data_IF_149528252189
#
_entry.id   IF_149528252189
#
_cell.length_a   1.000
_cell.length_b   1.000
_cell.length_c   1.000
_cell.angle_alpha   90.00
_cell.angle_beta   90.00
_cell.angle_gamma   90.00
#
_symmetry.space_group_name_H-M   'P 1'
#
loop_
_entity.id
_entity.type
_entity.pdbx_description
1 polymer ?
#
# COMPACT_ATOMS: atom_id res chain seq x y z
N UNK A 1 -38.54 14.92 8.94
CA UNK A 1 -36.88 15.14 8.25
C UNK A 1 -36.04 13.55 7.59
N UNK A 2 -36.40 13.63 6.82
CA UNK A 2 -36.03 11.89 6.35
C UNK A 2 -34.01 11.77 6.14
N UNK A 3 -33.61 11.21 6.95
CA UNK A 3 -32.27 11.05 6.54
C UNK A 3 -32.14 10.52 5.46
N UNK A 4 -31.83 11.28 4.26
CA UNK A 4 -31.39 10.35 3.20
C UNK A 4 -30.21 9.69 3.46
N UNK A 5 -29.85 8.19 2.75
CA UNK A 5 -28.94 7.45 2.77
C UNK A 5 -28.15 8.13 2.32
N UNK A 6 -27.39 9.06 3.27
CA UNK A 6 -25.88 10.06 2.70
C UNK A 6 -24.94 9.06 2.95
N UNK A 7 -24.36 9.38 1.43
CA UNK A 7 -23.05 8.36 1.35
C UNK A 7 -21.87 8.35 2.31
N UNK A 8 -21.19 7.24 3.22
CA UNK A 8 -20.28 8.03 3.80
C UNK A 8 -18.71 8.41 3.34
N UNK A 9 -18.56 9.71 3.77
CA UNK A 9 -17.06 10.04 3.01
C UNK A 9 -15.89 9.06 2.80
N UNK A 10 -15.66 8.81 4.00
CA UNK A 10 -14.38 7.56 4.19
C UNK A 10 -14.42 6.22 3.30
N UNK A 11 -15.74 6.08 3.41
CA UNK A 11 -16.31 4.58 2.44
C UNK A 11 -16.02 5.27 1.00
N UNK A 12 -16.82 6.05 0.55
CA UNK A 12 -16.51 6.92 -0.84
C UNK A 12 -15.24 6.54 -1.05
N UNK A 13 -14.63 7.72 -0.50
CA UNK A 13 -12.74 7.57 -0.73
C UNK A 13 -12.58 6.00 -1.17
N UNK A 14 -12.40 5.73 -0.01
CA UNK A 14 -12.08 3.96 -0.28
C UNK A 14 -12.56 3.05 -1.63
N UNK A 15 -13.53 3.19 -1.52
CA UNK A 15 -14.24 1.98 -2.45
C UNK A 15 -13.89 3.23 -4.27
N UNK A 16 -13.34 4.58 -3.67
CA UNK A 16 -13.00 5.08 -5.39
C UNK A 16 -11.65 4.39 -5.49
N UNK A 17 -10.68 4.85 -4.37
CA UNK A 17 -9.52 4.30 -4.74
C UNK A 17 -9.00 3.20 -4.94
N UNK A 18 -10.02 2.16 -4.31
CA UNK A 18 -9.83 0.77 -4.85
C UNK A 18 -10.12 0.66 -6.52
N UNK A 19 -11.36 1.63 -6.47
CA UNK A 19 -12.08 1.49 -8.15
C UNK A 19 -10.94 1.74 -9.22
N UNK A 20 -10.09 2.77 -9.04
CA UNK A 20 -9.24 3.23 -9.54
C UNK A 20 -8.24 2.53 -9.96
N UNK A 21 -7.66 1.87 -8.63
CA UNK A 21 -6.43 0.93 -8.90
C UNK A 21 -6.68 -0.03 -9.88
N UNK A 22 -8.01 -0.94 -9.43
CA UNK A 22 -8.43 -1.93 -10.22
C UNK A 22 -8.79 -1.89 -11.95
N UNK A 23 -9.40 -0.79 -12.00
CA UNK A 23 -9.71 0.06 -13.56
C UNK A 23 -8.14 0.12 -14.15
N UNK A 24 -7.05 0.38 -13.70
CA UNK A 24 -5.80 0.97 -14.16
C UNK A 24 -5.15 -0.44 -14.41
N UNK A 25 -5.15 -1.25 -13.71
CA UNK A 25 -4.45 -2.84 -13.52
C UNK A 25 -5.29 -3.60 -14.83
N UNK A 26 -6.32 -3.31 -15.06
CA UNK A 26 -7.01 -3.85 -16.23
C UNK A 26 -7.13 -2.78 -17.50
N UNK A 27 -6.14 -2.03 -17.48
CA UNK A 27 -6.18 -1.40 -18.76
C UNK A 27 -4.90 -1.31 -19.18
N UNK A 28 -3.70 -1.45 -17.67
CA UNK A 28 -2.54 -1.88 -18.20
C UNK A 28 -1.48 -2.50 -17.11
N UNK A 29 -0.30 -2.54 -18.06
CA UNK A 29 0.76 -3.80 -17.15
C UNK A 29 0.68 -3.15 -15.65
N UNK A 30 0.74 -4.08 -14.87
CA UNK A 30 1.16 -3.90 -13.31
C UNK A 30 2.86 -3.49 -13.20
N UNK A 31 2.66 -2.44 -12.12
CA UNK A 31 4.16 -1.93 -12.16
C UNK A 31 5.07 -2.85 -12.06
N UNK A 32 6.33 -2.80 -12.66
CA UNK A 32 7.21 -3.61 -12.01
C UNK A 32 8.41 -2.56 -10.53
N UNK A 33 9.03 -3.21 -9.56
CA UNK A 33 9.99 -2.50 -9.04
C UNK A 33 10.54 -1.71 -9.53
N UNK A 34 10.83 -0.63 -9.79
CA UNK A 34 11.47 0.57 -10.33
C UNK A 34 12.67 1.29 -9.49
N UNK A 35 12.62 0.97 -8.11
CA UNK A 35 13.37 1.56 -7.22
C UNK A 35 14.21 0.67 -6.50
N UNK A 36 15.43 0.86 -5.72
CA UNK A 36 16.08 -0.27 -5.36
C UNK A 36 15.36 -0.46 -4.48
N UNK A 37 14.63 0.34 -3.73
CA UNK A 37 14.43 0.10 -2.10
C UNK A 37 12.94 -0.77 -2.32
N UNK A 38 12.17 -0.71 -3.41
CA UNK A 38 11.00 -1.55 -3.57
C UNK A 38 11.92 -3.18 -3.96
N UNK A 39 12.82 -3.38 -4.09
CA UNK A 39 13.09 -5.04 -3.95
C UNK A 39 13.39 -5.34 -2.40
N UNK A 40 13.54 -4.50 -1.72
CA UNK A 40 13.80 -4.61 -0.37
C UNK A 40 12.46 -4.73 0.21
N UNK A 41 11.53 -3.84 0.08
CA UNK A 41 10.02 -3.95 0.63
C UNK A 41 9.15 -5.37 0.72
N UNK A 42 9.74 -5.87 -1.17
CA UNK A 42 9.22 -6.99 -1.73
C UNK A 42 9.86 -8.27 -0.98
N UNK A 43 11.42 -7.85 -0.73
CA UNK A 43 12.26 -9.13 0.27
C UNK A 43 11.27 -8.98 1.78
N UNK A 44 10.92 -7.80 2.55
CA UNK A 44 10.08 -7.80 3.69
C UNK A 44 8.83 -8.07 3.58
N UNK A 45 8.37 -8.07 2.34
CA UNK A 45 6.42 -8.64 2.40
C UNK A 45 6.69 -9.97 1.94
N UNK A 46 7.78 -10.79 1.07
CA UNK A 46 7.89 -12.00 1.18
C UNK A 46 8.02 -13.15 2.12
N UNK A 47 8.87 -12.25 3.14
CA UNK A 47 9.58 -12.32 4.64
C UNK A 47 8.02 -12.93 5.57
N UNK A 48 6.88 -11.86 5.58
CA UNK A 48 6.06 -11.74 6.21
C UNK A 48 5.04 -12.46 5.66
N UNK A 49 4.92 -12.53 4.54
CA UNK A 49 4.20 -13.55 4.14
C UNK A 49 4.73 -15.24 4.37
N UNK A 50 5.77 -15.94 4.55
CA UNK A 50 6.23 -17.09 5.09
C UNK A 50 5.87 -16.92 6.86
N UNK A 51 5.75 -16.17 7.20
CA UNK A 51 5.12 -16.12 8.41
C UNK A 51 6.27 -15.66 9.76
N UNK A 52 7.42 -15.04 8.71
CA UNK A 52 9.00 -15.18 9.38
C UNK A 52 8.92 -13.40 9.67
N UNK A 53 9.63 -13.06 10.54
CA UNK A 53 10.25 -11.51 10.94
C UNK A 53 11.27 -11.08 10.09
N UNK A 54 12.19 -12.05 10.08
CA UNK A 54 13.68 -12.30 9.60
C UNK A 54 13.78 -13.00 8.76
N UNK A 55 15.18 -13.59 8.05
CA UNK A 55 15.47 -14.73 7.35
C UNK A 55 16.97 -14.95 8.45
N UNK A 56 17.81 -15.94 8.03
CA UNK A 56 18.68 -16.06 8.24
C UNK A 56 19.82 -15.68 7.42
N UNK A 57 21.22 -15.29 8.26
CA UNK A 57 21.96 -14.84 7.52
C UNK A 57 22.34 -15.44 6.90
N UNK A 58 23.18 -15.39 5.33
CA UNK A 58 24.16 -16.18 4.44
C UNK A 58 25.36 -16.13 4.78
N UNK A 59 25.83 -17.74 4.83
CA UNK A 59 27.10 -18.20 5.20
C UNK A 59 27.94 -17.27 4.35
N UNK A 60 27.74 -16.76 3.53
CA UNK A 60 28.85 -16.23 2.48
C UNK A 60 28.33 -14.66 2.63
N UNK A 61 27.54 -14.08 3.61
CA UNK A 61 27.31 -12.81 3.00
C UNK A 61 27.97 -11.70 2.59
N UNK A 62 29.08 -11.82 2.84
CA UNK A 62 30.07 -10.46 2.34
C UNK A 62 29.71 -10.73 0.84
N UNK A 63 29.65 -11.85 0.25
CA UNK A 63 29.87 -11.78 -1.16
C UNK A 63 28.13 -11.21 -1.80
N UNK A 64 27.20 -11.44 -1.26
CA UNK A 64 25.71 -11.17 -1.38
C UNK A 64 25.19 -10.07 -0.70
N UNK A 65 25.86 -8.95 -0.09
CA UNK A 65 25.61 -7.67 -0.16
C UNK A 65 25.03 -7.10 -1.16
N UNK A 66 23.47 -6.68 -0.83
CA UNK A 66 22.98 -5.76 -1.81
C UNK A 66 22.10 -4.39 -1.18
N UNK A 67 21.66 -3.50 -2.00
CA UNK A 67 21.39 -2.48 -1.44
C UNK A 67 20.44 -2.50 -0.54
N UNK A 68 20.22 -2.15 0.44
CA UNK A 68 19.42 -1.30 1.45
C UNK A 68 18.23 -2.91 2.00
N UNK A 69 19.30 -3.66 2.38
CA UNK A 69 19.06 -5.10 2.84
C UNK A 69 20.04 -5.05 4.29
N UNK A 70 19.57 -5.94 5.19
CA UNK A 70 20.80 -6.09 6.27
C UNK A 70 21.12 -7.31 6.16
N UNK A 71 22.40 -7.65 5.88
CA UNK A 71 23.34 -9.23 5.92
C UNK A 71 22.93 -10.12 7.72
N UNK A 72 23.39 -8.50 8.19
CA UNK A 72 23.30 -9.25 9.92
C UNK A 72 22.62 -8.26 10.56
N UNK A 73 22.70 -8.90 11.86
CA UNK A 73 22.37 -10.32 12.38
C UNK A 73 21.73 -11.37 11.63
N UNK A 74 20.90 -10.81 10.99
CA UNK A 74 19.82 -11.53 9.95
C UNK A 74 19.21 -11.07 8.71
N UNK A 75 19.31 -11.74 7.67
CA UNK A 75 18.76 -11.36 6.70
C UNK A 75 17.31 -10.63 6.19
N UNK A 76 17.17 -8.92 6.20
CA UNK A 76 16.26 -8.54 6.54
C UNK A 76 16.28 -7.16 5.79
N UNK A 77 15.04 -6.34 5.32
CA UNK A 77 14.60 -5.62 4.48
C UNK A 77 15.48 -4.61 6.11
N UNK A 78 16.65 -3.39 5.46
CA UNK A 78 16.50 -2.21 6.31
C UNK A 78 15.65 -1.31 6.35
N UNK A 79 14.55 -1.43 6.05
CA UNK A 79 13.35 -0.40 5.98
C UNK A 79 12.36 -1.07 7.43
N UNK A 80 11.61 0.24 8.11
CA UNK A 80 10.26 -0.55 9.28
C UNK A 80 9.19 -1.46 8.08
N UNK A 81 8.75 -2.53 9.15
CA UNK A 81 7.28 -3.72 9.05
C UNK A 81 6.84 -2.83 7.66
N UNK A 82 6.23 -1.64 8.44
CA UNK A 82 4.96 -1.19 7.39
C UNK A 82 4.34 -1.55 6.36
N UNK A 83 5.67 -1.11 5.44
CA UNK A 83 5.44 -1.41 4.06
C UNK A 83 5.14 -2.81 3.53
N UNK A 84 6.27 -3.87 4.40
CA UNK A 84 5.96 -5.37 4.08
C UNK A 84 5.11 -6.05 4.59
N UNK A 85 4.23 -5.05 5.78
CA UNK A 85 3.46 -5.88 6.21
C UNK A 85 2.21 -6.13 5.44
N UNK A 86 1.65 -4.68 4.55
CA UNK A 86 0.90 -4.74 3.49
C UNK A 86 1.07 -5.87 1.98
N UNK A 87 2.24 -5.62 2.02
CA UNK A 87 2.69 -6.40 0.73
C UNK A 87 2.46 -7.60 1.00
N UNK A 88 2.35 -8.09 2.29
CA UNK A 88 2.27 -9.50 2.82
C UNK A 88 0.96 -9.74 2.93
N UNK A 89 0.33 -8.68 3.02
CA UNK A 89 -1.39 -8.84 3.27
C UNK A 89 -2.33 -9.05 1.65
N UNK A 90 -1.35 -8.22 0.79
CA UNK A 90 -1.80 -8.29 -0.43
C UNK A 90 -1.50 -9.78 -1.43
N UNK A 91 -0.52 -10.42 -0.92
CA UNK A 91 0.08 -11.73 -1.09
C UNK A 91 -0.76 -12.36 -0.74
N UNK A 92 -1.37 -12.14 0.78
CA UNK A 92 -2.15 -13.27 1.16
C UNK A 92 -3.38 -13.47 0.36
N UNK A 93 -4.38 -12.50 0.54
CA UNK A 93 -5.66 -11.64 -0.39
C UNK A 93 -5.59 -12.69 -1.97
N UNK A 94 -4.60 -11.69 -2.46
CA UNK A 94 -4.78 -12.11 -3.79
C UNK A 94 -3.81 -12.95 -4.45
N UNK A 95 -2.41 -13.20 -3.94
CA UNK A 95 -1.60 -13.56 -4.29
C UNK A 95 -0.41 -12.38 -4.75
N UNK A 96 -0.76 -11.62 -4.97
CA UNK A 96 -0.29 -10.25 -5.40
C UNK A 96 -0.16 -9.20 -4.54
N UNK A 97 1.88 -8.36 -4.22
CA UNK A 97 2.24 -7.60 -3.56
C UNK A 97 1.26 -6.57 -3.83
N UNK A 98 1.02 -5.70 -4.84
CA UNK A 98 0.33 -4.63 -5.33
C UNK A 98 -0.78 -4.34 -4.69
N UNK A 99 -1.62 -5.80 -4.29
CA UNK A 99 -2.92 -5.56 -3.55
C UNK A 99 -2.72 -4.91 -2.48
N UNK A 100 -2.05 -5.02 -1.69
CA UNK A 100 -0.97 -4.58 -0.35
C UNK A 100 -1.14 -3.27 -0.79
N UNK A 101 -0.66 -2.60 -1.62
CA UNK A 101 -0.33 -1.22 -1.62
C UNK A 101 -1.84 -0.33 -2.14
N UNK A 102 -2.44 -1.22 -2.99
CA UNK A 102 -4.02 -0.52 -3.31
C UNK A 102 -4.90 -0.21 -1.91
N UNK A 103 -5.10 -1.45 -0.95
CA UNK A 103 -5.43 -1.50 0.18
C UNK A 103 -5.19 0.00 1.25
N UNK A 104 -3.37 -0.17 1.21
CA UNK A 104 -2.85 1.07 2.03
C UNK A 104 -3.16 1.98 1.62
N UNK A 105 -3.22 2.95 0.37
CA UNK A 105 -3.33 3.59 -0.16
C UNK A 105 -5.04 4.04 -0.27
N UNK A 106 -5.70 3.09 -0.39
CA UNK A 106 -7.42 3.36 -0.23
C UNK A 106 -7.50 3.48 1.37
N UNK A 107 -7.06 3.07 2.38
CA UNK A 107 -7.43 3.29 3.57
C UNK A 107 -6.51 4.89 4.22
N UNK A 108 -5.45 5.65 3.60
CA UNK A 108 -4.70 6.67 3.42
C UNK A 108 -6.01 7.70 2.66
N UNK A 109 -6.56 7.43 1.58
CA UNK A 109 -7.71 8.11 1.02
C UNK A 109 -8.91 8.48 2.03
N UNK A 110 -9.17 7.46 2.79
CA UNK A 110 -10.50 7.02 3.92
C UNK A 110 -10.39 8.01 4.89
N UNK A 111 -8.95 7.89 5.23
CA UNK A 111 -8.31 8.79 6.41
C UNK A 111 -8.23 10.03 6.21
N UNK A 112 -7.59 10.37 5.13
CA UNK A 112 -8.18 11.77 4.54
C UNK A 112 -9.68 12.79 4.68
N UNK A 113 -10.69 11.69 4.47
CA UNK A 113 -11.68 11.84 3.78
C UNK A 113 -12.69 12.36 5.24
N UNK A 114 -11.75 11.41 6.26
CA UNK A 114 -12.35 11.16 7.55
C UNK A 114 -11.61 12.01 8.43
N UNK A 115 -10.82 12.40 8.69
CA UNK A 115 -10.14 13.61 9.06
C UNK A 115 -10.47 14.93 8.62
N UNK A 116 -11.34 15.10 7.27
CA UNK A 116 -11.58 16.44 6.82
C UNK A 116 -12.99 16.16 7.44
N UNK A 117 -13.73 15.01 7.67
CA UNK A 117 -15.29 15.61 8.10
C UNK A 117 -15.21 16.40 9.86
N UNK A 118 -13.87 15.78 10.06
CA UNK A 118 -13.84 16.82 11.73
C UNK A 118 -13.77 18.11 11.51
N UNK A 119 -13.30 19.01 10.07
CA UNK A 119 -13.48 20.10 10.23
C UNK A 119 -14.21 20.84 9.00
N UNK A 120 -14.82 20.20 8.17
CA UNK A 120 -15.56 20.56 7.07
C UNK A 120 -16.62 19.90 6.99
N UNK A 121 -17.81 20.19 5.75
CA UNK A 121 -19.10 19.95 5.84
C UNK A 121 -19.06 18.63 5.14
N UNK A 122 -19.81 17.54 5.13
CA UNK A 122 -19.93 16.20 4.50
C UNK A 122 -18.95 16.29 2.73
N UNK A 123 -20.01 17.20 2.11
CA UNK A 123 -19.69 16.97 0.84
C UNK A 123 -18.07 17.58 0.15
N UNK A 124 -17.61 18.59 0.90
CA UNK A 124 -15.86 19.06 1.36
C UNK A 124 -15.28 18.05 1.67
N UNK A 125 -15.74 16.87 2.90
CA UNK A 125 -14.92 16.12 3.54
C UNK A 125 -14.91 14.43 2.09
N UNK A 126 -16.32 14.63 1.15
CA UNK A 126 -16.03 13.70 0.02
C UNK A 126 -14.98 13.75 -0.86
N UNK A 127 -15.15 15.14 -1.40
CA UNK A 127 -14.11 16.24 -2.26
C UNK A 127 -12.71 15.49 -2.16
N UNK A 128 -12.64 15.94 -0.82
CA UNK A 128 -10.70 15.79 -0.03
C UNK A 128 -10.47 14.27 -0.35
N UNK A 129 -11.18 13.56 -0.09
CA UNK A 129 -11.22 11.81 -0.24
C UNK A 129 -11.13 11.59 -1.72
N UNK A 130 -12.03 11.77 -2.95
CA UNK A 130 -12.08 11.88 -4.30
C UNK A 130 -9.89 12.27 -4.89
N UNK A 131 -10.81 13.61 -4.44
CA UNK A 131 -8.86 14.21 -5.07
C UNK A 131 -7.70 13.43 -4.41
N UNK A 132 -7.77 13.13 -3.20
CA UNK A 132 -6.79 12.09 -2.75
C UNK A 132 -6.52 10.74 -3.52
N UNK A 133 -7.56 10.28 -4.05
CA UNK A 133 -7.85 9.37 -4.78
C UNK A 133 -7.36 9.14 -6.28
N UNK A 134 -7.73 10.42 -6.97
CA UNK A 134 -7.02 10.91 -8.47
C UNK A 134 -5.49 11.37 -8.53
N UNK A 135 -5.17 11.68 -7.42
CA UNK A 135 -3.44 12.27 -7.46
C UNK A 135 -2.87 11.85 -7.98
N UNK A 136 -2.38 12.35 -9.44
CA UNK A 136 -1.45 11.86 -10.40
C UNK A 136 -0.13 10.87 -9.84
N UNK A 137 0.21 11.15 -8.76
CA UNK A 137 1.52 10.66 -8.08
C UNK A 137 0.61 9.16 -7.14
N UNK A 138 -0.58 9.44 -6.68
CA UNK A 138 -0.90 8.00 -6.30
C UNK A 138 -1.67 7.42 -7.55
N UNK A 139 -1.66 7.92 -8.69
CA UNK A 139 -2.08 6.99 -9.98
C UNK A 139 -0.68 6.33 -10.82
N UNK A 140 0.03 6.87 -11.02
CA UNK A 140 1.62 6.44 -10.96
C UNK A 140 2.05 5.38 -10.50
N UNK A 141 2.09 5.14 -9.20
CA UNK A 141 2.19 3.58 -8.20
C UNK A 141 0.56 2.68 -8.49
N UNK A 142 0.06 2.62 -9.42
CA UNK A 142 -1.15 2.00 -9.57
C UNK A 142 -0.49 0.72 -10.94
#
# INVERSE_FOLDING_TARGET
MARSKLLNPPLVAFVTSIAISVITALVSPLPAPQFHDEFSYLLAGDTFARGRLTNPAHPMWEFFETFQVLSQPTYASKYPPGQGMFLALGQALAGAPIVGVWISTALACAAIAWMAGAVLPRTWAMLCGILAATHPQVLDWN
#
